data_IF_208717985266
#
_entry.id   IF_208717985266
#
_cell.length_a   1.000
_cell.length_b   1.000
_cell.length_c   1.000
_cell.angle_alpha   90.00
_cell.angle_beta   90.00
_cell.angle_gamma   90.00
#
_symmetry.space_group_name_H-M   'P 1'
#
loop_
_entity.id
_entity.type
_entity.pdbx_description
1 polymer ?
#
# COMPACT_ATOMS: atom_id res chain seq x y z
N UNK A 1 -8.22 -7.40 3.08
CA UNK A 1 -7.87 -8.05 1.79
C UNK A 1 -7.36 -9.45 2.01
N UNK A 2 -6.93 -10.10 0.93
CA UNK A 2 -6.47 -11.47 1.03
C UNK A 2 -4.95 -11.59 0.91
N UNK A 3 -4.48 -12.17 -0.20
CA UNK A 3 -3.06 -12.40 -0.43
C UNK A 3 -2.33 -11.17 -0.91
N UNK A 4 -3.05 -10.15 -1.33
CA UNK A 4 -2.38 -8.97 -1.84
C UNK A 4 -1.67 -8.20 -0.75
N UNK A 5 -2.03 -8.43 0.49
CA UNK A 5 -1.37 -7.70 1.56
C UNK A 5 0.11 -8.08 1.57
N UNK A 6 0.38 -9.35 1.85
CA UNK A 6 1.76 -9.81 1.86
C UNK A 6 2.55 -9.34 0.64
N UNK A 7 2.17 -9.77 -0.56
CA UNK A 7 2.90 -9.40 -1.77
C UNK A 7 2.84 -7.92 -2.12
N UNK A 8 1.65 -7.35 -2.15
CA UNK A 8 1.49 -5.95 -2.55
C UNK A 8 1.74 -4.99 -1.40
N UNK A 9 0.99 -5.11 -0.32
CA UNK A 9 1.16 -4.20 0.81
C UNK A 9 2.64 -4.03 1.18
N UNK A 10 3.35 -5.14 1.37
CA UNK A 10 4.76 -5.06 1.74
C UNK A 10 5.62 -4.47 0.63
N UNK A 11 5.41 -4.90 -0.60
CA UNK A 11 6.20 -4.42 -1.73
C UNK A 11 5.75 -3.05 -2.22
N UNK A 12 4.51 -2.95 -2.68
CA UNK A 12 3.98 -1.68 -3.15
C UNK A 12 4.33 -0.55 -2.20
N UNK A 13 4.00 -0.73 -0.93
CA UNK A 13 4.32 0.27 0.08
C UNK A 13 5.81 0.54 0.04
N UNK A 14 6.60 -0.51 0.18
CA UNK A 14 8.06 -0.41 0.13
C UNK A 14 8.52 0.55 -0.97
N UNK A 15 8.13 0.30 -2.22
CA UNK A 15 8.53 1.14 -3.35
C UNK A 15 7.97 2.56 -3.27
N UNK A 16 6.91 2.75 -2.48
CA UNK A 16 6.29 4.07 -2.39
C UNK A 16 7.01 4.89 -1.35
N UNK A 17 7.50 4.19 -0.34
CA UNK A 17 8.23 4.83 0.73
C UNK A 17 9.67 5.12 0.29
N UNK A 18 10.19 4.26 -0.54
CA UNK A 18 11.55 4.45 -1.01
C UNK A 18 11.57 5.50 -2.11
N UNK A 19 10.46 5.63 -2.81
CA UNK A 19 10.43 6.58 -3.92
C UNK A 19 10.02 7.97 -3.45
N UNK A 20 8.78 8.07 -2.99
CA UNK A 20 8.24 9.33 -2.55
C UNK A 20 8.60 9.63 -1.12
N UNK A 21 8.75 8.61 -0.30
CA UNK A 21 9.07 8.88 1.09
C UNK A 21 10.56 9.10 1.24
N UNK A 22 11.39 8.45 0.41
CA UNK A 22 12.81 8.70 0.54
C UNK A 22 13.04 10.19 0.38
N UNK A 23 12.66 10.76 -0.77
CA UNK A 23 12.81 12.20 -0.94
C UNK A 23 12.10 13.00 0.16
N UNK A 24 10.92 12.55 0.57
CA UNK A 24 10.17 13.29 1.59
C UNK A 24 10.89 13.37 2.93
N UNK A 25 11.07 12.23 3.61
CA UNK A 25 11.74 12.22 4.90
C UNK A 25 12.85 13.25 4.91
N UNK A 26 13.73 13.09 3.94
CA UNK A 26 14.84 14.02 3.77
C UNK A 26 14.35 15.47 3.70
N UNK A 27 13.57 15.79 2.65
CA UNK A 27 13.06 17.15 2.42
C UNK A 27 11.67 17.46 2.99
N UNK A 28 10.69 16.70 2.51
CA UNK A 28 9.25 16.88 2.76
C UNK A 28 8.69 16.31 4.06
N UNK A 29 9.48 15.55 4.81
CA UNK A 29 8.98 14.83 6.00
C UNK A 29 7.90 15.56 6.81
N UNK A 30 7.76 16.87 6.70
CA UNK A 30 6.72 17.54 7.48
C UNK A 30 5.38 17.58 6.73
N UNK A 31 5.32 18.45 5.71
CA UNK A 31 4.11 18.61 4.89
C UNK A 31 4.05 17.65 3.70
N UNK A 32 5.06 17.73 2.86
CA UNK A 32 5.14 16.90 1.66
C UNK A 32 4.96 15.42 1.97
N UNK A 33 5.10 15.07 3.26
CA UNK A 33 4.96 13.69 3.72
C UNK A 33 3.68 13.02 3.24
N UNK A 34 2.80 13.75 2.57
CA UNK A 34 1.58 13.16 2.09
C UNK A 34 1.80 12.50 0.74
N UNK A 35 2.58 13.17 -0.11
CA UNK A 35 2.89 12.66 -1.44
C UNK A 35 3.13 11.16 -1.45
N UNK A 36 3.76 10.63 -0.39
CA UNK A 36 4.01 9.20 -0.31
C UNK A 36 2.68 8.48 -0.09
N UNK A 37 2.07 8.73 1.07
CA UNK A 37 0.76 8.14 1.39
C UNK A 37 -0.21 8.21 0.23
N UNK A 38 0.03 9.12 -0.72
CA UNK A 38 -0.84 9.26 -1.87
C UNK A 38 -0.64 8.10 -2.83
N UNK A 39 0.62 7.85 -3.19
CA UNK A 39 0.96 6.75 -4.08
C UNK A 39 0.28 5.45 -3.64
N UNK A 40 0.25 5.23 -2.32
CA UNK A 40 -0.35 4.03 -1.76
C UNK A 40 -1.88 4.11 -1.78
N UNK A 41 -2.42 5.32 -1.85
CA UNK A 41 -3.86 5.52 -1.88
C UNK A 41 -4.48 4.87 -3.10
N UNK A 42 -4.01 5.25 -4.29
CA UNK A 42 -4.52 4.69 -5.54
C UNK A 42 -4.28 3.20 -5.62
N UNK A 43 -3.05 2.80 -5.29
CA UNK A 43 -2.67 1.39 -5.32
C UNK A 43 -3.66 0.56 -4.51
N UNK A 44 -3.87 1.00 -3.27
CA UNK A 44 -4.80 0.33 -2.35
C UNK A 44 -6.16 0.08 -3.01
N UNK A 45 -6.66 1.05 -3.77
CA UNK A 45 -7.95 0.92 -4.44
C UNK A 45 -7.98 -0.31 -5.34
N UNK A 46 -6.87 -0.55 -6.02
CA UNK A 46 -6.76 -1.70 -6.90
C UNK A 46 -6.61 -2.97 -6.07
N UNK A 47 -5.50 -3.03 -5.33
CA UNK A 47 -5.20 -4.16 -4.45
C UNK A 47 -6.41 -4.59 -3.63
N UNK A 48 -7.40 -3.72 -3.50
CA UNK A 48 -8.57 -4.07 -2.72
C UNK A 48 -9.54 -4.89 -3.55
N UNK A 49 -9.99 -4.31 -4.65
CA UNK A 49 -10.90 -4.99 -5.55
C UNK A 49 -10.25 -6.22 -6.19
N UNK A 50 -8.92 -6.27 -6.16
CA UNK A 50 -8.22 -7.39 -6.76
C UNK A 50 -8.30 -8.67 -5.92
N UNK A 51 -7.76 -8.62 -4.70
CA UNK A 51 -7.72 -9.81 -3.83
C UNK A 51 -8.95 -9.99 -2.95
N UNK A 52 -9.49 -8.92 -2.40
CA UNK A 52 -10.65 -9.05 -1.53
C UNK A 52 -11.90 -9.30 -2.35
N UNK A 53 -12.02 -8.61 -3.46
CA UNK A 53 -13.15 -8.78 -4.36
C UNK A 53 -12.90 -9.96 -5.27
N UNK A 54 -11.68 -10.47 -5.18
CA UNK A 54 -11.26 -11.59 -5.98
C UNK A 54 -12.33 -12.68 -6.03
N UNK A 55 -13.01 -12.89 -4.91
CA UNK A 55 -14.05 -13.90 -4.85
C UNK A 55 -13.99 -14.72 -3.57
N UNK A 56 -12.79 -14.87 -3.01
CA UNK A 56 -12.62 -15.62 -1.79
C UNK A 56 -11.31 -15.31 -1.10
N UNK A 57 -11.40 -14.90 0.16
CA UNK A 57 -10.21 -14.56 0.94
C UNK A 57 -9.95 -15.61 2.02
N UNK A 58 -8.84 -16.34 1.86
CA UNK A 58 -8.47 -17.37 2.83
C UNK A 58 -6.97 -17.34 3.08
N UNK A 59 -6.19 -16.93 2.08
CA UNK A 59 -4.74 -16.85 2.20
C UNK A 59 -4.30 -15.43 2.51
N UNK A 60 -3.53 -15.26 3.58
CA UNK A 60 -3.02 -13.95 4.00
C UNK A 60 -4.15 -13.06 4.52
N UNK A 61 -5.39 -13.42 4.21
CA UNK A 61 -6.57 -12.65 4.62
C UNK A 61 -6.53 -12.31 6.11
N UNK A 62 -5.72 -13.02 6.87
CA UNK A 62 -5.61 -12.79 8.30
C UNK A 62 -4.93 -11.46 8.59
N UNK A 63 -4.53 -10.76 7.54
CA UNK A 63 -3.86 -9.46 7.67
C UNK A 63 -4.70 -8.35 7.05
N UNK A 64 -4.98 -7.32 7.84
CA UNK A 64 -5.76 -6.18 7.37
C UNK A 64 -4.90 -4.91 7.33
N UNK A 65 -4.74 -4.36 6.13
CA UNK A 65 -3.92 -3.16 5.97
C UNK A 65 -4.61 -2.13 5.06
N UNK A 66 -4.88 -2.53 3.82
CA UNK A 66 -5.53 -1.65 2.85
C UNK A 66 -6.73 -0.94 3.48
N UNK A 67 -7.68 -1.75 3.95
CA UNK A 67 -8.89 -1.21 4.59
C UNK A 67 -8.80 -1.35 6.11
#
# INVERSE_FOLDING_TARGET
MDQETRDQMKNAAAEAKDNVHDKIQELKDDVGNKAAEVRDAVSSTVESIKDKLSGGSSSRASSYTLE
#
